data_IF_283224624647
#
_entry.id   IF_283224624647
#
_cell.length_a   1.000
_cell.length_b   1.000
_cell.length_c   1.000
_cell.angle_alpha   90.00
_cell.angle_beta   90.00
_cell.angle_gamma   90.00
#
_symmetry.space_group_name_H-M   'P 1'
#
loop_
_entity.id
_entity.type
_entity.pdbx_description
1 polymer ?
#
# COMPACT_ATOMS: atom_id res chain seq x y z
N UNK A 1 -3.00 -6.38 7.33
CA UNK A 1 -1.70 -7.31 7.02
C UNK A 1 -1.12 -8.76 6.52
N UNK A 2 -1.24 -9.32 7.87
CA UNK A 2 -1.54 -10.82 8.11
C UNK A 2 -1.61 -11.43 7.00
N UNK A 3 -2.47 -11.76 6.08
CA UNK A 3 -3.31 -12.51 4.84
C UNK A 3 -2.23 -12.46 3.93
N UNK A 4 -2.03 -11.11 3.17
CA UNK A 4 -1.20 -10.97 2.84
C UNK A 4 -0.08 -11.23 2.58
N UNK A 5 0.63 -10.76 3.47
CA UNK A 5 2.53 -11.66 3.58
C UNK A 5 2.00 -12.99 4.22
N UNK A 6 0.88 -13.78 4.36
CA UNK A 6 1.23 -15.32 4.58
C UNK A 6 0.98 -15.76 2.93
N UNK A 7 0.54 -15.03 2.12
CA UNK A 7 0.51 -15.48 1.04
C UNK A 7 1.67 -15.49 -0.22
N UNK A 8 2.16 -13.91 -0.09
CA UNK A 8 3.78 -13.71 -0.42
C UNK A 8 4.42 -14.85 0.19
N UNK A 9 4.73 -15.24 1.47
CA UNK A 9 5.39 -16.15 1.72
C UNK A 9 5.10 -17.65 1.29
N UNK A 10 4.06 -17.71 1.51
CA UNK A 10 3.71 -19.11 0.21
C UNK A 10 4.42 -19.16 -1.00
N UNK A 11 4.08 -17.78 -2.19
CA UNK A 11 4.85 -17.96 -3.29
C UNK A 11 6.42 -17.56 -3.46
N UNK A 12 6.79 -17.36 -2.32
CA UNK A 12 7.91 -17.19 -1.45
C UNK A 12 8.90 -18.67 -1.80
N UNK A 13 8.31 -19.52 -0.61
CA UNK A 13 8.72 -20.64 -0.61
C UNK A 13 8.56 -21.73 -2.32
N UNK A 14 7.78 -21.38 -3.05
CA UNK A 14 7.30 -21.96 -4.51
C UNK A 14 8.75 -21.38 -4.82
N UNK A 15 9.74 -20.75 -4.47
CA UNK A 15 10.60 -20.08 -5.51
C UNK A 15 10.26 -18.97 -6.83
N UNK A 16 9.35 -18.01 -6.31
CA UNK A 16 8.82 -17.43 -7.32
C UNK A 16 9.35 -16.01 -6.68
N UNK A 17 9.33 -15.07 -7.76
CA UNK A 17 9.88 -13.63 -7.15
C UNK A 17 8.65 -12.49 -7.59
N UNK A 18 8.47 -12.15 -6.20
CA UNK A 18 7.36 -11.48 -5.49
C UNK A 18 7.73 -9.77 -5.25
N UNK A 19 6.47 -9.52 -6.12
CA UNK A 19 6.47 -7.74 -5.93
C UNK A 19 4.94 -7.70 -5.38
N UNK A 20 5.48 -6.26 -4.62
CA UNK A 20 3.78 -5.48 -3.88
C UNK A 20 3.92 -3.93 -4.74
N UNK A 21 3.34 -4.09 -5.12
CA UNK A 21 2.62 -2.89 -5.68
C UNK A 21 1.66 -1.91 -4.79
N UNK A 22 1.76 -0.90 -3.98
CA UNK A 22 0.64 -0.59 -3.44
C UNK A 22 -0.21 0.81 -3.79
N UNK A 23 -0.77 0.43 -3.98
CA UNK A 23 -1.46 2.30 -5.12
C UNK A 23 -2.16 2.70 -4.10
N UNK A 24 -1.97 3.85 -3.87
CA UNK A 24 -2.61 4.84 -2.83
C UNK A 24 -3.34 6.41 -2.99
N UNK A 25 -4.07 6.34 -2.77
CA UNK A 25 -4.76 8.02 -3.48
C UNK A 25 -4.29 9.06 -2.52
N UNK A 26 -4.10 10.12 -2.98
CA UNK A 26 -2.89 11.13 -2.30
C UNK A 26 -4.15 11.26 -0.67
N UNK A 27 -5.83 11.44 -1.07
CA UNK A 27 -5.81 11.18 -0.06
C UNK A 27 -6.28 10.74 1.19
N UNK A 28 -5.90 9.55 0.94
CA UNK A 28 -5.25 8.46 2.42
C UNK A 28 -4.53 8.73 2.77
N UNK A 29 -3.17 9.62 2.46
CA UNK A 29 -1.56 9.50 3.21
C UNK A 29 -2.09 11.32 4.01
N UNK A 30 -2.94 12.19 3.35
CA UNK A 30 -3.26 13.58 3.68
C UNK A 30 -3.91 13.77 4.38
N UNK A 31 -5.51 12.93 4.01
CA UNK A 31 -6.48 13.01 4.73
C UNK A 31 -7.15 14.69 5.20
N UNK A 32 -7.27 15.08 3.29
CA UNK A 32 -8.09 16.82 3.41
C UNK A 32 -9.38 16.97 3.67
N UNK A 33 -9.88 15.58 4.10
CA UNK A 33 -11.48 15.71 4.71
C UNK A 33 -11.78 16.82 5.95
N UNK A 34 -12.10 18.03 5.46
CA UNK A 34 -12.76 19.00 6.21
C UNK A 34 -14.15 18.90 6.53
N UNK A 35 -15.13 18.21 6.02
CA UNK A 35 -16.28 18.91 6.23
C UNK A 35 -17.23 17.53 6.48
N UNK A 36 -18.03 17.23 7.08
CA UNK A 36 -18.87 16.27 7.60
C UNK A 36 -18.83 15.32 6.21
N UNK A 37 -18.84 14.35 5.71
CA UNK A 37 -18.00 13.54 4.69
C UNK A 37 -18.94 12.13 5.51
N UNK A 38 -20.02 11.59 4.22
CA UNK A 38 -20.55 10.20 4.33
C UNK A 38 -19.73 9.31 3.29
N UNK A 39 -19.20 8.35 4.24
CA UNK A 39 -18.45 7.25 3.78
C UNK A 39 -19.31 6.27 3.43
N UNK A 40 -19.24 6.05 1.92
CA UNK A 40 -19.97 4.60 1.27
C UNK A 40 -19.26 3.54 1.10
N UNK A 41 -19.28 2.43 1.86
CA UNK A 41 -18.85 1.30 1.72
C UNK A 41 -19.20 0.99 0.16
N UNK A 42 -18.28 0.42 -0.71
CA UNK A 42 -18.33 -0.23 -1.95
C UNK A 42 -18.32 -1.52 -2.61
N UNK A 43 -18.23 -2.62 -1.25
CA UNK A 43 -18.39 -3.62 -0.91
C UNK A 43 -19.84 -4.28 -0.68
N UNK A 44 -20.01 -3.38 0.51
CA UNK A 44 -21.79 -2.87 1.07
C UNK A 44 -22.34 -1.49 1.13
N UNK A 45 -23.67 -1.79 -0.12
CA UNK A 45 -23.80 -0.23 -0.19
C UNK A 45 -24.79 0.23 0.69
N UNK A 46 -25.34 -0.53 1.11
CA UNK A 46 -26.38 -0.51 2.39
C UNK A 46 -24.93 0.43 3.81
N UNK A 47 -23.78 0.01 3.90
CA UNK A 47 -23.30 0.68 4.79
C UNK A 47 -22.77 1.77 4.80
N UNK A 48 -23.57 3.01 5.34
CA UNK A 48 -22.89 4.46 5.19
C UNK A 48 -22.85 5.03 5.92
N UNK A 49 -21.45 5.60 6.56
CA UNK A 49 -21.42 6.04 7.61
C UNK A 49 -20.89 7.42 7.75
N UNK A 50 -21.81 7.84 8.70
CA UNK A 50 -21.53 9.98 8.63
C UNK A 50 -20.73 9.95 9.91
N UNK A 51 -18.86 10.76 9.28
CA UNK A 51 -18.05 10.14 10.07
C UNK A 51 -17.89 12.45 10.41
N UNK A 52 -17.61 12.68 11.56
CA UNK A 52 -16.80 13.78 11.92
C UNK A 52 -15.22 13.42 11.63
N UNK A 53 -14.70 14.13 10.37
CA UNK A 53 -13.20 14.16 9.75
C UNK A 53 -12.17 14.81 10.80
N UNK A 54 -12.40 15.82 11.52
CA UNK A 54 -11.40 16.17 12.47
C UNK A 54 -11.48 14.79 13.78
N UNK A 55 -12.05 14.22 13.93
CA UNK A 55 -11.59 13.15 14.88
C UNK A 55 -11.41 11.54 14.39
N UNK A 56 -11.88 11.54 12.96
CA UNK A 56 -11.57 10.27 12.63
C UNK A 56 -10.04 10.16 11.56
N UNK A 57 -9.73 11.66 11.56
CA UNK A 57 -8.42 11.93 10.82
C UNK A 57 -7.19 11.11 11.48
N UNK A 58 -6.99 11.49 12.85
CA UNK A 58 -6.19 11.11 13.75
C UNK A 58 -5.50 9.43 13.88
N UNK A 59 -6.77 9.20 13.82
CA UNK A 59 -7.08 7.92 14.02
C UNK A 59 -7.06 7.00 12.49
N UNK A 60 -7.24 7.30 11.78
CA UNK A 60 -6.85 6.88 10.49
C UNK A 60 -5.93 7.01 9.53
N UNK A 61 -4.69 7.96 10.00
CA UNK A 61 -3.47 8.31 9.76
C UNK A 61 -2.29 7.39 10.63
N UNK A 62 -2.80 7.19 11.84
CA UNK A 62 -2.13 6.51 12.77
C UNK A 62 -2.42 4.88 12.40
N UNK A 63 -3.51 4.14 12.20
CA UNK A 63 -3.78 2.85 11.34
C UNK A 63 -3.09 3.04 10.26
N UNK A 64 -3.55 3.99 9.32
CA UNK A 64 -2.58 3.80 7.84
C UNK A 64 -0.91 3.84 7.79
N UNK A 65 -0.77 4.72 8.66
CA UNK A 65 1.20 4.51 8.49
C UNK A 65 1.56 2.97 9.53
N UNK A 66 0.93 2.67 10.66
CA UNK A 66 1.22 1.67 11.33
C UNK A 66 0.95 0.50 9.95
N UNK A 67 0.34 0.52 9.23
CA UNK A 67 -0.09 -0.52 8.06
C UNK A 67 0.50 -0.22 7.07
N UNK A 68 1.31 0.63 6.78
CA UNK A 68 2.49 0.96 5.58
C UNK A 68 3.92 0.27 6.09
N UNK A 69 3.67 0.59 7.90
CA UNK A 69 4.94 -0.17 7.99
C UNK A 69 5.49 -1.57 8.30
N UNK A 70 4.02 -2.23 8.83
CA UNK A 70 4.06 -3.80 9.12
C UNK A 70 4.14 -3.97 7.19
N UNK A 71 3.48 -3.83 6.82
CA UNK A 71 3.44 -4.04 4.65
C UNK A 71 5.32 -3.98 4.36
N UNK A 72 5.49 -2.66 5.04
CA UNK A 72 7.28 -2.93 4.50
C UNK A 72 8.38 -3.46 5.03
N UNK A 73 8.12 -3.53 6.71
CA UNK A 73 8.72 -5.02 7.18
C UNK A 73 8.58 -6.14 7.02
N UNK A 74 7.18 -6.44 6.64
CA UNK A 74 7.19 -7.84 6.54
C UNK A 74 7.63 -8.86 5.04
N UNK A 75 6.99 -7.21 3.99
CA UNK A 75 8.30 -7.71 2.42
C UNK A 75 9.39 -7.60 2.86
N UNK A 76 10.21 -6.83 3.55
CA UNK A 76 11.92 -6.95 3.73
C UNK A 76 12.33 -8.22 4.42
N UNK A 77 11.11 -8.38 5.24
CA UNK A 77 11.43 -9.83 6.34
C UNK A 77 11.42 -10.60 5.19
N UNK A 78 10.56 -10.84 4.26
CA UNK A 78 10.69 -12.15 3.13
C UNK A 78 11.48 -12.02 2.04
N UNK A 79 12.13 -10.83 1.84
CA UNK A 79 12.99 -10.71 0.75
C UNK A 79 12.13 -10.48 -0.35
N UNK A 80 10.63 -9.75 -0.43
CA UNK A 80 10.08 -9.35 -1.10
C UNK A 80 9.84 -7.80 -1.39
N UNK A 81 10.26 -7.07 -2.86
CA UNK A 81 9.98 -6.12 -3.00
C UNK A 81 8.47 -5.37 -2.80
N UNK A 82 8.92 -3.93 -2.09
CA UNK A 82 7.49 -3.27 -1.90
C UNK A 82 8.06 -1.67 -2.35
N UNK A 83 6.81 -1.24 -3.68
CA UNK A 83 6.35 -0.83 -3.86
C UNK A 83 5.32 0.19 -3.88
N UNK A 84 5.42 1.51 -3.05
CA UNK A 84 3.97 2.08 -2.97
C UNK A 84 3.93 3.53 -4.10
N UNK A 85 3.07 3.40 -5.00
CA UNK A 85 2.84 4.32 -5.96
C UNK A 85 1.57 5.23 -5.61
N UNK A 86 1.90 6.59 -5.61
CA UNK A 86 0.54 7.39 -5.78
C UNK A 86 -0.10 7.65 -7.22
N UNK A 87 -1.30 7.51 -6.94
CA UNK A 87 -2.58 7.95 -8.22
C UNK A 87 -2.47 8.96 -8.52
N UNK A 88 -1.64 10.10 -8.12
CA UNK A 88 -1.38 11.75 -8.89
C UNK A 88 0.33 10.86 -9.48
N UNK A 89 0.81 10.29 -9.22
CA UNK A 89 2.36 10.38 -9.77
C UNK A 89 2.20 8.95 -11.15
N UNK A 90 3.05 9.85 -12.41
CA UNK A 90 2.94 9.79 -13.35
C UNK A 90 3.10 8.64 -13.94
N UNK A 91 2.50 7.36 -14.63
CA UNK A 91 2.54 6.14 -14.38
C UNK A 91 4.25 5.69 -14.94
N UNK A 92 4.30 6.43 -15.91
CA UNK A 92 6.29 6.36 -16.67
C UNK A 92 6.66 6.27 -15.81
N UNK A 93 7.04 7.49 -14.75
CA UNK A 93 7.79 7.67 -13.39
C UNK A 93 7.85 6.68 -12.36
N UNK A 94 6.42 6.32 -12.02
CA UNK A 94 6.34 5.31 -11.60
C UNK A 94 7.08 4.22 -11.92
N UNK A 95 6.78 3.68 -13.00
CA UNK A 95 7.70 1.98 -13.49
C UNK A 95 8.59 2.29 -13.87
N UNK A 96 8.93 3.35 -14.27
CA UNK A 96 10.73 3.47 -14.86
C UNK A 96 11.51 3.18 -13.17
N UNK A 97 10.88 4.14 -12.47
CA UNK A 97 11.59 3.54 -11.05
C UNK A 97 11.82 2.21 -10.50
N UNK A 98 10.54 1.49 -10.94
CA UNK A 98 10.19 0.39 -10.61
C UNK A 98 11.08 -0.84 -11.40
N UNK A 99 11.41 -0.39 -13.16
CA UNK A 99 11.96 -0.95 -13.57
C UNK A 99 13.52 -1.08 -13.56
N UNK A 100 14.01 -0.15 -13.07
CA UNK A 100 15.11 0.32 -12.35
C UNK A 100 15.86 -0.26 -11.45
N UNK A 101 14.89 -0.27 -10.74
CA UNK A 101 15.30 -1.68 -9.22
C UNK A 101 15.77 -2.72 -9.34
N UNK A 102 14.30 -3.19 -10.61
CA UNK A 102 14.87 -4.67 -11.25
C UNK A 102 16.21 -4.68 -12.17
N UNK A 103 16.10 -3.83 -12.66
CA UNK A 103 17.91 -3.65 -13.86
C UNK A 103 18.61 -3.88 -12.75
N UNK A 104 18.22 -2.74 -11.37
CA UNK A 104 19.68 -2.85 -10.36
C UNK A 104 20.19 -4.92 -9.67
N UNK A 105 18.73 -4.96 -9.56
CA UNK A 105 18.93 -6.35 -8.55
C UNK A 105 19.01 -7.28 -9.92
N UNK A 106 19.06 -6.92 -10.52
CA UNK A 106 19.71 -8.67 -11.68
C UNK A 106 21.14 -8.51 -11.83
N UNK A 107 22.11 -7.64 -11.61
CA UNK A 107 23.01 -7.59 -11.63
C UNK A 107 24.05 -8.25 -10.75
N UNK A 108 23.43 -8.57 -9.37
CA UNK A 108 24.01 -9.21 -8.29
C UNK A 108 24.40 -10.72 -7.96
N UNK A 109 23.45 -11.28 -9.14
CA UNK A 109 23.64 -12.16 -9.23
C UNK A 109 24.12 -13.29 -10.41
N UNK A 110 25.90 -13.39 -9.56
CA UNK A 110 26.78 -13.91 -10.12
C UNK A 110 27.78 -14.48 -8.91
#
# INVERSE_FOLDING_TARGET
VEKVLAAMKELRHSRHEVVLLHVVAPEEEEFPFARPTMFRNLERLTNRVLVDPHRLRKHYLENYRRFCKELAAGCGALGCDYFKLRTTDPYDRALGEYLDSRSRGRRGGR
#
